data_IF_793748835473
#
_entry.id   IF_793748835473
#
_cell.length_a   1.000
_cell.length_b   1.000
_cell.length_c   1.000
_cell.angle_alpha   90.00
_cell.angle_beta   90.00
_cell.angle_gamma   90.00
#
_symmetry.space_group_name_H-M   'P 1'
#
loop_
_entity.id
_entity.type
_entity.pdbx_description
1 polymer ?
#
# COMPACT_ATOMS: atom_id res chain seq x y z
N UNK A 1 -18.57 -12.98 -52.80
CA UNK A 1 -18.02 -13.52 -51.43
C UNK A 1 -18.56 -14.42 -50.70
N UNK A 2 -17.37 -15.39 -50.81
CA UNK A 2 -17.49 -16.67 -50.37
C UNK A 2 -16.87 -16.43 -48.50
N UNK A 3 -17.60 -16.56 -47.46
CA UNK A 3 -17.70 -16.31 -46.00
C UNK A 3 -16.87 -17.71 -45.60
N UNK A 4 -15.65 -18.04 -45.72
CA UNK A 4 -15.15 -19.19 -44.85
C UNK A 4 -15.98 -19.11 -43.35
N UNK A 5 -16.49 -20.01 -42.92
CA UNK A 5 -16.87 -20.11 -41.81
C UNK A 5 -15.43 -21.34 -41.23
N UNK A 6 -14.78 -20.80 -40.18
CA UNK A 6 -13.91 -21.10 -39.12
C UNK A 6 -14.63 -22.07 -38.51
N UNK A 7 -14.35 -23.20 -38.66
CA UNK A 7 -14.79 -24.57 -37.85
C UNK A 7 -14.92 -24.87 -36.45
N UNK A 8 -16.15 -24.52 -35.51
CA UNK A 8 -15.97 -24.25 -34.39
C UNK A 8 -15.47 -24.98 -33.50
N UNK A 9 -14.71 -25.97 -33.56
CA UNK A 9 -13.82 -26.66 -33.13
C UNK A 9 -12.33 -25.45 -32.52
N UNK A 10 -12.13 -24.84 -33.55
CA UNK A 10 -10.73 -23.87 -33.66
C UNK A 10 -11.15 -22.80 -33.08
N UNK A 11 -12.54 -22.67 -32.87
CA UNK A 11 -12.84 -21.17 -32.56
C UNK A 11 -12.56 -21.89 -30.60
N UNK A 12 -13.07 -23.07 -30.35
CA UNK A 12 -13.01 -23.45 -29.23
C UNK A 12 -11.34 -23.76 -28.58
N UNK A 13 -10.64 -24.13 -29.42
CA UNK A 13 -8.80 -24.09 -29.22
C UNK A 13 -8.36 -22.79 -29.17
N UNK A 14 -8.69 -22.09 -29.68
CA UNK A 14 -8.53 -20.46 -29.71
C UNK A 14 -9.28 -19.99 -28.46
N UNK A 15 -10.05 -19.89 -28.14
CA UNK A 15 -10.63 -19.58 -26.85
C UNK A 15 -9.99 -20.17 -25.43
N UNK A 16 -10.24 -21.64 -25.23
CA UNK A 16 -9.10 -22.57 -24.74
C UNK A 16 -7.47 -21.90 -24.39
N UNK A 17 -6.89 -21.77 -25.69
CA UNK A 17 -5.57 -21.32 -25.58
C UNK A 17 -5.45 -20.03 -25.14
N UNK A 18 -6.46 -18.85 -25.91
CA UNK A 18 -6.21 -17.46 -24.91
C UNK A 18 -6.53 -17.56 -23.56
N UNK A 19 -7.41 -18.36 -23.15
CA UNK A 19 -8.06 -18.55 -21.64
C UNK A 19 -6.54 -19.28 -20.60
N UNK A 20 -6.00 -19.59 -21.12
CA UNK A 20 -4.46 -20.63 -20.67
C UNK A 20 -3.82 -19.20 -20.80
N UNK A 21 -3.88 -18.57 -21.70
CA UNK A 21 -2.67 -17.77 -21.88
C UNK A 21 -3.13 -16.33 -20.48
N UNK A 22 -4.14 -16.40 -20.63
CA UNK A 22 -4.84 -15.16 -19.82
C UNK A 22 -4.77 -15.37 -18.15
N UNK A 23 -4.45 -16.59 -17.94
CA UNK A 23 -4.44 -17.27 -16.61
C UNK A 23 -3.25 -16.69 -16.08
N UNK A 24 -2.69 -15.58 -15.93
CA UNK A 24 -1.87 -14.56 -15.15
C UNK A 24 -1.72 -14.91 -13.38
N UNK A 25 -1.50 -16.54 -13.08
CA UNK A 25 -1.40 -16.57 -12.02
C UNK A 25 -0.75 -15.10 -10.95
N UNK A 26 -1.62 -14.54 -10.29
CA UNK A 26 -0.48 -13.94 -9.45
C UNK A 26 0.35 -14.32 -8.86
N UNK A 27 1.51 -13.68 -8.25
CA UNK A 27 2.80 -13.97 -8.11
C UNK A 27 1.55 -14.13 -6.11
N UNK A 28 1.76 -15.40 -6.06
CA UNK A 28 1.80 -15.55 -4.76
C UNK A 28 2.48 -15.54 -4.12
N UNK A 29 3.02 -15.17 -2.54
CA UNK A 29 3.93 -15.34 -2.10
C UNK A 29 3.20 -16.13 -0.75
N UNK A 30 4.07 -17.57 -0.32
CA UNK A 30 4.29 -18.42 0.59
C UNK A 30 4.64 -17.74 1.71
N UNK A 31 4.54 -18.51 2.89
CA UNK A 31 5.54 -17.90 4.32
C UNK A 31 7.14 -18.22 4.40
N UNK A 32 7.23 -19.36 3.59
CA UNK A 32 8.94 -19.23 2.88
C UNK A 32 9.18 -18.30 1.78
N UNK A 33 8.66 -18.26 1.05
CA UNK A 33 8.55 -17.07 0.15
C UNK A 33 9.22 -16.04 0.62
N UNK A 34 8.35 -15.74 1.52
CA UNK A 34 8.32 -14.32 2.43
C UNK A 34 9.58 -14.12 3.43
N UNK A 35 9.76 -15.48 4.11
CA UNK A 35 11.20 -15.67 4.65
C UNK A 35 12.51 -15.50 3.50
N UNK A 36 12.27 -15.93 2.93
CA UNK A 36 13.25 -16.02 1.92
C UNK A 36 13.77 -14.63 1.28
N UNK A 37 12.91 -13.98 1.15
CA UNK A 37 13.11 -12.44 0.26
C UNK A 37 12.77 -11.11 1.58
N UNK A 38 12.82 -11.70 2.74
CA UNK A 38 12.48 -10.47 3.48
C UNK A 38 13.88 -10.57 4.73
N UNK A 39 14.48 -9.58 5.10
CA UNK A 39 15.93 -9.33 5.46
C UNK A 39 15.95 -8.10 6.95
N UNK A 40 15.84 -8.27 7.57
CA UNK A 40 16.19 -7.16 8.61
C UNK A 40 17.47 -6.27 8.21
N UNK A 41 17.48 -5.03 8.91
CA UNK A 41 18.33 -3.61 8.70
C UNK A 41 17.93 -3.56 10.37
N UNK A 42 19.29 -3.36 11.13
CA UNK A 42 19.16 -2.55 12.34
C UNK A 42 19.86 -1.68 12.29
N UNK A 43 19.28 -0.48 13.12
CA UNK A 43 20.26 1.05 13.40
C UNK A 43 19.71 1.30 14.41
N UNK A 44 20.63 1.21 15.53
CA UNK A 44 20.27 1.57 16.77
C UNK A 44 19.60 0.77 17.62
N UNK A 45 17.80 1.27 17.71
CA UNK A 45 17.28 0.83 18.23
C UNK A 45 15.92 0.27 17.87
N UNK A 46 16.44 0.47 16.15
CA UNK A 46 15.30 0.40 15.55
C UNK A 46 15.54 -1.22 14.26
N UNK A 47 14.55 -1.95 13.81
CA UNK A 47 15.00 -3.11 13.54
C UNK A 47 13.51 -2.97 12.41
N UNK A 48 14.21 -2.53 11.00
CA UNK A 48 13.39 -2.69 9.77
C UNK A 48 13.31 -3.88 9.39
N UNK A 49 12.13 -4.24 8.52
CA UNK A 49 12.18 -5.51 7.86
C UNK A 49 12.18 -5.12 6.44
N UNK A 50 12.62 -5.38 5.41
CA UNK A 50 12.98 -5.06 4.32
C UNK A 50 12.81 -6.45 3.42
N UNK A 51 11.38 -6.53 2.51
CA UNK A 51 10.62 -7.35 1.63
C UNK A 51 10.68 -7.20 0.31
N UNK A 52 11.94 -7.94 -0.63
CA UNK A 52 12.05 -7.62 -1.87
C UNK A 52 11.06 -8.60 -2.95
N UNK A 53 10.57 -8.11 -3.49
CA UNK A 53 9.61 -8.93 -4.68
C UNK A 53 10.28 -8.54 -5.94
N UNK A 54 10.55 -9.80 -6.75
CA UNK A 54 10.85 -9.68 -8.22
C UNK A 54 10.42 -9.63 -9.01
N UNK A 55 9.89 -8.67 -10.31
CA UNK A 55 9.85 -9.23 -11.67
C UNK A 55 10.05 -10.22 -12.10
N UNK A 56 9.08 -10.84 -12.88
CA UNK A 56 9.97 -12.56 -13.78
C UNK A 56 10.49 -11.69 -15.13
N UNK A 57 10.17 -10.55 -15.67
CA UNK A 57 10.71 -9.65 -16.56
C UNK A 57 12.46 -9.09 -16.44
N UNK A 58 12.91 -8.54 -17.44
CA UNK A 58 13.97 -7.48 -16.99
C UNK A 58 13.65 -6.31 -16.68
N UNK A 59 13.83 -6.13 -14.94
CA UNK A 59 13.46 -4.80 -14.54
C UNK A 59 13.38 -3.82 -15.43
N UNK A 60 12.14 -2.72 -14.69
CA UNK A 60 12.45 -1.64 -15.56
C UNK A 60 13.01 -0.41 -14.75
N UNK A 61 12.86 -0.19 -13.46
CA UNK A 61 12.99 0.38 -12.46
C UNK A 61 12.41 -0.14 -11.09
N UNK A 62 12.50 0.21 -10.02
CA UNK A 62 12.80 -0.37 -8.56
C UNK A 62 11.86 0.42 -7.80
N UNK A 63 11.02 0.35 -7.35
CA UNK A 63 10.11 1.13 -6.52
C UNK A 63 10.47 0.84 -4.94
N UNK A 64 10.14 1.53 -4.47
CA UNK A 64 10.39 1.56 -2.43
C UNK A 64 9.09 1.87 -2.19
N UNK A 65 8.58 1.10 -1.13
CA UNK A 65 7.35 1.50 -0.59
C UNK A 65 7.48 1.31 0.61
N UNK A 66 6.76 2.47 1.41
CA UNK A 66 7.03 3.02 3.03
C UNK A 66 5.86 2.16 3.75
N UNK A 67 5.73 1.15 4.76
CA UNK A 67 4.56 0.33 5.14
C UNK A 67 3.38 1.54 5.64
N UNK A 68 2.44 0.98 4.85
CA UNK A 68 0.89 1.23 5.69
C UNK A 68 0.63 0.90 6.85
N UNK A 69 0.70 1.78 7.80
CA UNK A 69 0.28 2.04 9.37
C UNK A 69 -0.96 1.56 9.93
N UNK A 70 -1.80 1.70 8.67
CA UNK A 70 -3.81 1.34 8.52
C UNK A 70 -4.07 0.40 8.07
N UNK A 71 -2.87 -0.47 7.06
CA UNK A 71 -3.34 -1.48 6.18
C UNK A 71 -3.13 -3.37 6.48
N UNK A 72 -3.77 -4.30 6.97
CA UNK A 72 -3.06 -5.18 6.66
C UNK A 72 -2.24 -5.66 5.48
N UNK A 73 -0.91 -6.29 5.97
CA UNK A 73 -0.15 -6.55 5.13
C UNK A 73 -0.94 -7.39 3.66
N UNK A 74 -2.05 -7.99 3.94
CA UNK A 74 -2.41 -9.02 3.09
C UNK A 74 -3.21 -7.82 2.15
N UNK A 75 -3.42 -7.05 2.51
CA UNK A 75 -3.72 -5.60 1.31
C UNK A 75 -3.10 -5.43 0.06
N UNK A 76 -1.79 -5.53 0.43
CA UNK A 76 -0.63 -5.43 -0.73
C UNK A 76 -0.09 -6.38 -1.48
N UNK A 77 -0.35 -7.62 -0.79
CA UNK A 77 -0.01 -8.62 -1.75
C UNK A 77 -0.57 -9.45 -1.16
N UNK A 78 -1.22 -11.10 -1.76
CA UNK A 78 -1.89 -12.19 -1.75
C UNK A 78 -1.43 -12.86 -1.18
N UNK A 79 -1.57 -13.25 0.37
CA UNK A 79 -1.03 -14.81 0.70
C UNK A 79 -1.40 -15.79 0.88
N UNK A 80 -1.22 -16.51 0.69
CA UNK A 80 -1.43 -17.85 1.10
C UNK A 80 -1.02 -18.73 1.91
N UNK A 81 -1.57 -18.70 2.91
CA UNK A 81 -0.72 -19.34 4.53
C UNK A 81 -1.69 -20.63 3.95
N UNK A 82 -1.02 -21.66 4.05
CA UNK A 82 -1.24 -23.57 4.22
C UNK A 82 -0.89 -23.63 5.73
N UNK A 83 -1.77 -23.61 6.34
CA UNK A 83 -1.44 -23.94 7.76
C UNK A 83 -1.27 -25.72 7.82
N UNK A 84 -0.21 -26.09 7.65
CA UNK A 84 0.41 -27.55 8.46
C UNK A 84 0.39 -27.52 9.53
N UNK A 85 -1.05 -28.45 9.75
CA UNK A 85 -1.07 -29.50 11.19
C UNK A 85 0.26 -30.24 11.87
N UNK A 86 0.65 -29.80 12.61
CA UNK A 86 1.48 -30.51 13.43
C UNK A 86 1.12 -31.11 14.72
N UNK A 87 0.73 -31.99 14.81
CA UNK A 87 0.33 -32.66 16.08
C UNK A 87 1.24 -32.56 17.30
N UNK A 88 0.43 -31.61 18.03
CA UNK A 88 2.12 -31.68 18.76
C UNK A 88 2.58 -32.01 19.93
N UNK A 89 3.66 -31.90 20.19
CA UNK A 89 4.43 -32.59 20.97
C UNK A 89 4.08 -32.35 22.59
N UNK A 90 3.80 -33.21 23.34
CA UNK A 90 2.78 -33.08 25.20
C UNK A 90 3.45 -31.86 25.59
N UNK A 91 2.99 -30.79 25.83
CA UNK A 91 2.94 -29.36 26.67
C UNK A 91 2.45 -28.02 26.60
N UNK A 92 1.12 -28.51 26.77
CA UNK A 92 0.10 -27.54 27.14
C UNK A 92 -0.13 -26.32 26.80
N UNK A 93 -0.11 -25.76 25.37
CA UNK A 93 -0.20 -24.75 24.93
C UNK A 93 -1.24 -25.01 23.51
N UNK A 94 -2.42 -24.01 24.10
CA UNK A 94 -3.67 -24.56 23.36
C UNK A 94 -3.25 -23.77 21.95
N UNK A 95 -3.50 -24.50 21.17
CA UNK A 95 -3.59 -23.97 19.49
C UNK A 95 -4.22 -22.99 19.12
N UNK A 96 -3.81 -21.49 18.83
CA UNK A 96 -4.27 -20.74 18.39
C UNK A 96 -4.40 -21.29 16.79
N UNK A 97 -5.76 -21.85 16.13
CA UNK A 97 -6.24 -21.59 15.11
C UNK A 97 -6.46 -20.33 14.48
N UNK A 98 -5.33 -19.95 13.81
CA UNK A 98 -5.58 -18.63 12.58
C UNK A 98 -5.57 -18.91 11.45
N UNK A 99 -7.10 -20.07 11.28
CA UNK A 99 -7.09 -20.14 10.26
C UNK A 99 -7.45 -18.55 9.24
N UNK A 100 -6.32 -18.53 8.62
CA UNK A 100 -6.36 -17.24 7.49
C UNK A 100 -7.39 -18.09 6.48
N UNK A 101 -8.34 -18.32 6.08
CA UNK A 101 -9.04 -18.55 4.99
C UNK A 101 -8.17 -17.98 3.76
N UNK A 102 -7.73 -18.56 2.81
CA UNK A 102 -7.08 -17.59 1.94
C UNK A 102 -8.34 -16.40 1.51
N UNK A 103 -8.14 -15.23 1.51
CA UNK A 103 -8.95 -14.52 1.23
C UNK A 103 -8.64 -14.72 -0.59
N UNK A 104 -9.63 -14.82 -1.18
CA UNK A 104 -9.69 -15.33 -2.46
C UNK A 104 -9.54 -14.23 -3.47
N UNK A 105 -8.00 -13.86 -3.24
CA UNK A 105 -7.88 -12.66 -3.83
C UNK A 105 -7.39 -12.33 -5.30
N UNK A 106 -7.81 -13.48 -6.10
CA UNK A 106 -8.33 -13.58 -7.72
C UNK A 106 -9.35 -12.65 -7.96
N UNK A 107 -10.12 -12.02 -6.76
CA UNK A 107 -11.18 -10.91 -7.90
C UNK A 107 -11.05 -9.66 -6.69
N UNK A 108 -9.33 -9.60 -6.23
CA UNK A 108 -9.37 -8.36 -6.10
C UNK A 108 -7.94 -7.37 -6.46
N UNK A 109 -7.50 -6.25 -6.67
CA UNK A 109 -6.66 -5.65 -6.80
C UNK A 109 -5.83 -6.20 -6.35
N UNK A 110 -4.42 -6.06 -5.94
CA UNK A 110 -3.19 -5.66 -4.98
C UNK A 110 -2.69 -5.36 -5.75
N UNK A 111 -1.55 -4.14 -4.77
CA UNK A 111 -0.75 -3.05 -5.31
C UNK A 111 0.72 -3.89 -5.65
N UNK A 112 1.24 -4.43 -5.31
CA UNK A 112 2.49 -5.00 -5.41
C UNK A 112 2.58 -5.83 -6.42
N UNK A 113 1.51 -6.95 -6.64
CA UNK A 113 1.19 -7.71 -7.93
C UNK A 113 1.23 -7.15 -9.35
N UNK A 114 0.42 -6.03 -8.95
CA UNK A 114 0.30 -4.73 -10.23
C UNK A 114 1.54 -4.46 -10.88
N UNK A 115 2.39 -3.87 -10.35
CA UNK A 115 3.67 -3.25 -10.12
C UNK A 115 4.73 -4.27 -10.96
N UNK A 116 4.15 -5.60 -10.32
CA UNK A 116 5.24 -6.91 -10.61
C UNK A 116 4.88 -7.21 -12.51
N UNK A 117 3.72 -7.44 -12.74
CA UNK A 117 3.44 -7.46 -13.73
C UNK A 117 3.73 -6.59 -14.53
N UNK A 118 4.04 -5.57 -14.34
CA UNK A 118 4.61 -4.39 -15.25
C UNK A 118 6.01 -4.00 -15.02
N UNK A 119 6.33 -5.20 -14.76
CA UNK A 119 8.03 -5.27 -14.76
C UNK A 119 8.89 -4.18 -13.60
N UNK A 120 8.09 -3.60 -12.85
CA UNK A 120 9.09 -3.25 -11.61
C UNK A 120 9.25 -4.13 -10.27
N UNK A 121 10.71 -4.18 -10.02
CA UNK A 121 10.64 -4.81 -8.82
C UNK A 121 10.56 -4.16 -7.53
N UNK A 122 10.28 -4.65 -6.68
CA UNK A 122 9.21 -3.83 -5.50
C UNK A 122 10.31 -4.03 -4.21
N UNK A 123 10.41 -2.87 -3.12
CA UNK A 123 11.01 -3.40 -2.00
C UNK A 123 9.80 -2.50 -0.63
N UNK A 124 9.19 -3.62 0.05
CA UNK A 124 8.70 -2.94 1.16
C UNK A 124 9.29 -2.87 2.32
N UNK A 125 9.06 -1.88 2.68
CA UNK A 125 9.89 -1.21 4.13
C UNK A 125 9.15 -1.45 5.67
N UNK A 126 9.23 -2.42 6.39
CA UNK A 126 8.27 -2.30 7.29
C UNK A 126 8.51 -1.86 8.47
N UNK A 127 8.06 -0.89 9.12
CA UNK A 127 8.14 -0.36 10.71
C UNK A 127 8.15 -1.02 11.72
N UNK A 128 9.15 -1.43 12.64
CA UNK A 128 8.63 -1.68 13.94
C UNK A 128 7.61 -1.84 14.59
N UNK A 129 6.77 -1.71 15.21
CA UNK A 129 5.43 -1.62 15.77
C UNK A 129 5.65 -0.57 16.90
N UNK A 130 6.89 0.40 17.39
CA UNK A 130 7.17 1.16 18.44
C UNK A 130 7.78 2.43 17.29
N UNK A 131 7.78 2.28 16.13
CA UNK A 131 8.33 3.21 14.96
C UNK A 131 8.75 4.88 15.00
N UNK A 132 8.84 5.66 15.55
CA UNK A 132 8.60 7.31 15.31
C UNK A 132 8.57 7.30 14.17
N UNK A 133 7.95 8.28 13.58
CA UNK A 133 7.81 8.27 12.04
C UNK A 133 8.92 9.28 11.63
N UNK A 134 9.21 10.21 12.25
CA UNK A 134 10.60 11.31 12.03
C UNK A 134 11.81 10.67 11.77
N UNK A 135 12.37 9.27 13.54
CA UNK A 135 13.23 8.80 13.67
C UNK A 135 13.67 7.73 12.41
N UNK A 136 12.27 7.18 11.69
CA UNK A 136 12.05 5.87 10.57
C UNK A 136 12.92 6.91 9.46
N UNK A 137 11.82 8.20 9.30
CA UNK A 137 12.95 8.82 8.66
C UNK A 137 14.47 9.75 8.19
N UNK A 138 14.91 9.96 9.40
CA UNK A 138 15.87 9.89 9.48
C UNK A 138 17.11 8.81 9.05
N UNK A 139 16.53 7.42 9.42
CA UNK A 139 17.09 6.29 8.79
C UNK A 139 17.08 5.40 7.69
N UNK A 140 15.85 6.59 6.92
CA UNK A 140 15.90 5.89 5.16
C UNK A 140 16.80 5.80 4.12
N UNK A 141 17.91 7.10 4.61
CA UNK A 141 18.89 7.24 3.29
C UNK A 141 19.60 5.77 3.72
N UNK A 142 19.92 5.91 5.02
CA UNK A 142 21.15 3.83 5.16
C UNK A 142 20.35 2.76 4.74
N UNK A 143 18.97 2.93 4.93
CA UNK A 143 18.26 1.63 4.33
C UNK A 143 18.07 1.75 2.99
N UNK A 144 17.97 2.56 2.34
CA UNK A 144 18.53 2.74 0.68
C UNK A 144 19.44 2.42 0.33
N UNK A 145 20.60 2.60 1.16
CA UNK A 145 22.02 2.50 0.45
C UNK A 145 22.35 0.73 0.99
N UNK A 146 21.36 0.13 1.79
CA UNK A 146 21.45 -1.32 1.71
C UNK A 146 20.46 -1.87 0.61
N UNK A 147 19.82 -1.70 0.40
CA UNK A 147 19.29 -1.78 -1.02
C UNK A 147 19.99 -1.60 -1.76
N UNK A 148 20.42 -0.63 -2.35
CA UNK A 148 21.30 -0.33 -3.51
C UNK A 148 22.43 -1.30 -3.52
N UNK A 149 23.01 -1.78 -2.76
CA UNK A 149 24.02 -2.93 -2.40
C UNK A 149 24.02 -4.15 -2.67
N UNK A 150 22.39 -4.16 -2.38
CA UNK A 150 21.58 -5.68 -2.67
C UNK A 150 21.14 -6.14 -4.77
N UNK A 151 20.71 -4.80 -4.57
CA UNK A 151 20.35 -5.00 -5.91
C UNK A 151 20.98 -3.13 -6.97
N UNK A 152 21.99 -3.85 -7.92
CA UNK A 152 22.71 -2.43 -8.09
C UNK A 152 21.78 -1.32 -9.32
N UNK A 153 20.59 -1.09 -8.83
CA UNK A 153 19.68 -0.15 -9.15
C UNK A 153 20.64 1.13 -9.31
N UNK A 154 20.15 1.79 -10.50
CA UNK A 154 20.91 2.81 -10.64
C UNK A 154 19.63 4.34 -10.21
N UNK A 155 18.33 4.00 -10.09
CA UNK A 155 17.35 4.78 -9.10
C UNK A 155 15.83 3.93 -8.92
N UNK A 156 15.14 4.43 -8.50
CA UNK A 156 14.10 4.08 -7.19
C UNK A 156 13.44 5.12 -7.43
N UNK A 157 11.82 4.82 -7.60
CA UNK A 157 10.67 5.38 -7.32
C UNK A 157 10.48 4.94 -6.05
N UNK A 158 9.92 6.39 -4.72
CA UNK A 158 9.28 5.69 -3.51
C UNK A 158 8.00 6.42 -3.67
N UNK A 159 7.30 5.55 -2.53
CA UNK A 159 6.00 5.36 -2.53
C UNK A 159 5.73 5.26 -0.73
N UNK A 160 4.77 6.34 -0.50
CA UNK A 160 4.26 6.28 0.87
C UNK A 160 3.08 5.99 0.76
N UNK A 161 2.46 4.95 1.48
CA UNK A 161 0.78 4.06 1.53
C UNK A 161 0.51 4.60 2.84
N UNK A 162 -0.72 5.12 2.96
CA UNK A 162 -1.42 5.66 4.21
C UNK A 162 -0.23 6.47 5.05
N UNK A 163 -0.03 5.67 6.56
CA UNK A 163 0.44 7.05 7.47
C UNK A 163 1.65 6.59 6.98
N UNK A 164 2.47 5.34 6.16
CA UNK A 164 4.08 5.35 5.71
C UNK A 164 4.25 6.89 4.56
N UNK A 165 3.40 7.90 3.78
CA UNK A 165 3.76 8.64 3.61
C UNK A 165 3.85 9.41 4.51
N UNK A 166 3.70 9.53 5.98
CA UNK A 166 4.03 10.90 7.09
C UNK A 166 5.49 10.62 6.74
N UNK A 167 6.00 9.45 7.27
CA UNK A 167 7.78 9.02 7.16
C UNK A 167 8.17 9.62 5.92
N UNK A 168 7.44 9.36 5.17
CA UNK A 168 8.36 9.58 3.72
C UNK A 168 8.41 11.49 3.30
N UNK A 169 7.17 12.27 3.85
CA UNK A 169 7.19 13.19 4.13
C UNK A 169 8.25 14.28 5.01
N UNK A 170 8.17 13.80 6.33
CA UNK A 170 9.79 14.12 6.91
C UNK A 170 10.91 13.21 6.32
N UNK A 171 11.02 12.65 5.60
CA UNK A 171 12.46 12.40 4.73
C UNK A 171 12.51 13.14 3.83
N UNK A 172 11.66 13.93 3.01
CA UNK A 172 11.50 14.82 1.88
C UNK A 172 11.77 15.96 2.37
N UNK A 173 12.20 16.21 4.18
CA UNK A 173 12.59 17.46 4.52
C UNK A 173 14.03 17.45 4.13
N UNK A 174 14.14 16.00 4.76
CA UNK A 174 16.43 16.12 4.79
C UNK A 174 16.64 16.14 3.60
N UNK A 175 18.29 15.55 3.52
CA UNK A 175 19.05 15.32 2.21
C UNK A 175 18.59 14.14 1.78
N UNK A 176 17.42 13.69 0.69
CA UNK A 176 17.09 12.90 -0.28
C UNK A 176 18.28 11.79 -1.08
N UNK A 177 18.06 10.65 -0.74
CA UNK A 177 19.22 9.87 -1.29
C UNK A 177 19.32 10.46 -3.19
N UNK A 178 20.47 10.69 -3.88
CA UNK A 178 20.34 11.08 -4.88
C UNK A 178 20.06 9.97 -6.35
N UNK A 179 19.48 8.67 -5.84
CA UNK A 179 18.98 8.01 -6.75
C UNK A 179 17.53 8.41 -6.74
N UNK A 180 16.57 8.87 -6.06
CA UNK A 180 14.98 8.82 -5.95
C UNK A 180 15.13 9.75 -7.00
N UNK A 181 14.26 9.37 -8.12
CA UNK A 181 14.01 10.04 -9.04
C UNK A 181 12.44 10.44 -8.95
N UNK A 182 11.28 9.76 -8.32
CA UNK A 182 10.14 10.31 -8.65
C UNK A 182 9.55 9.54 -6.88
N UNK A 183 8.45 10.75 -6.81
CA UNK A 183 7.78 10.30 -5.55
C UNK A 183 6.13 10.06 -5.32
N UNK A 184 5.57 9.62 -4.47
CA UNK A 184 3.85 9.30 -4.24
C UNK A 184 3.86 8.59 -3.40
N UNK A 185 2.58 9.61 -3.36
CA UNK A 185 1.66 9.63 -2.38
C UNK A 185 -0.21 8.73 -2.39
N UNK A 186 0.09 7.59 -1.99
CA UNK A 186 -1.24 6.67 -2.08
C UNK A 186 -2.15 6.56 -0.77
N UNK A 187 -3.19 7.27 -0.83
CA UNK A 187 -4.18 7.86 0.52
C UNK A 187 -3.54 7.99 1.81
N UNK A 188 -2.29 9.08 1.38
CA UNK A 188 -1.89 9.67 2.47
C UNK A 188 -2.23 11.01 3.13
N UNK A 189 -2.83 11.05 4.60
CA UNK A 189 -2.99 12.12 5.38
C UNK A 189 -1.92 12.93 5.71
N UNK A 190 -2.02 13.87 6.18
CA UNK A 190 -0.24 14.53 6.72
C UNK A 190 -1.02 15.12 7.80
N UNK A 191 -2.12 15.52 8.69
CA UNK A 191 -2.17 15.49 9.86
C UNK A 191 -3.58 14.81 10.71
N UNK A 192 -4.40 13.84 9.61
CA UNK A 192 -5.00 13.07 10.77
C UNK A 192 -5.92 13.65 11.21
N UNK A 193 -6.05 15.71 11.48
CA UNK A 193 -7.01 16.32 12.31
C UNK A 193 -7.75 16.95 11.81
N UNK A 194 -8.41 15.99 11.23
CA UNK A 194 -9.82 16.72 10.80
C UNK A 194 -10.90 16.64 12.24
N UNK A 195 -12.43 17.36 12.37
CA UNK A 195 -13.35 16.85 12.73
C UNK A 195 -14.16 15.57 12.15
N UNK A 196 -14.39 14.32 13.50
CA UNK A 196 -14.61 13.29 13.56
C UNK A 196 -13.91 12.62 12.64
N UNK A 197 -12.38 12.83 12.49
CA UNK A 197 -11.08 11.47 11.68
C UNK A 197 -11.50 10.46 12.90
N UNK A 198 -11.29 9.15 12.35
CA UNK A 198 -10.62 8.13 12.65
C UNK A 198 -10.20 8.18 14.05
N UNK A 199 -8.76 9.51 14.23
CA UNK A 199 -7.63 9.19 15.09
C UNK A 199 -8.73 10.37 16.01
N UNK A 200 -9.37 10.85 15.82
CA UNK A 200 -10.15 11.91 16.62
C UNK A 200 -10.96 10.77 17.85
N UNK A 201 -12.10 9.87 16.74
CA UNK A 201 -12.74 8.91 17.54
C UNK A 201 -11.95 8.24 18.81
N UNK A 202 -10.41 7.52 18.23
CA UNK A 202 -9.86 6.45 18.70
C UNK A 202 -9.69 7.32 20.23
N UNK A 203 -9.22 8.51 20.23
CA UNK A 203 -8.55 9.40 21.74
C UNK A 203 -9.80 9.06 22.55
N UNK A 204 -11.10 9.25 21.82
CA UNK A 204 -12.04 9.57 22.72
C UNK A 204 -13.00 8.15 22.82
N UNK A 205 -12.43 7.07 22.61
CA UNK A 205 -12.62 5.80 22.49
C UNK A 205 -12.20 4.79 23.43
N UNK A 206 -12.83 4.06 24.71
CA UNK A 206 -12.01 3.65 25.56
C UNK A 206 -11.02 2.76 25.01
N UNK A 207 -10.00 2.54 25.24
CA UNK A 207 -8.67 1.96 25.13
C UNK A 207 -8.05 1.37 26.05
N UNK A 208 -8.04 -0.48 26.16
CA UNK A 208 -7.31 -1.41 27.40
C UNK A 208 -5.81 -1.11 26.78
N UNK A 209 -4.91 -0.47 27.24
CA UNK A 209 -3.32 -0.24 27.27
C UNK A 209 -3.30 0.82 26.19
N UNK A 210 -4.09 1.75 25.23
CA UNK A 210 -4.02 2.44 24.77
C UNK A 210 -3.54 2.30 23.31
N UNK A 211 -4.08 0.83 22.93
CA UNK A 211 -4.09 0.02 21.49
C UNK A 211 -5.56 0.30 21.47
N UNK A 212 -6.09 0.69 19.76
CA UNK A 212 -7.41 0.47 19.72
C UNK A 212 -7.80 -0.77 18.41
N UNK A 213 -8.22 -1.49 18.63
CA UNK A 213 -8.60 -3.36 18.09
C UNK A 213 -9.51 -2.73 17.08
N UNK A 214 -9.34 -2.49 15.83
CA UNK A 214 -10.23 -2.54 14.42
C UNK A 214 -10.44 -4.20 14.66
N UNK A 215 -11.32 -4.54 15.04
CA UNK A 215 -12.09 -5.41 14.90
C UNK A 215 -13.70 -5.11 13.75
N UNK A 216 -13.32 -5.83 12.34
CA UNK A 216 -14.40 -5.37 11.52
C UNK A 216 -15.53 -6.73 11.68
N UNK A 217 -15.58 -7.56 12.47
CA UNK A 217 -16.42 -8.54 12.82
C UNK A 217 -17.46 -7.96 13.47
N UNK A 218 -17.44 -6.62 14.09
CA UNK A 218 -18.27 -5.98 15.04
C UNK A 218 -19.10 -5.11 14.48
N UNK A 219 -20.24 -5.08 13.89
CA UNK A 219 -20.80 -3.46 13.27
C UNK A 219 -20.46 -2.82 13.80
N UNK A 220 -20.55 -2.50 15.14
CA UNK A 220 -20.27 -1.10 15.99
C UNK A 220 -19.17 -0.89 16.14
N UNK A 221 -18.19 -1.67 16.00
CA UNK A 221 -16.88 -1.14 15.28
C UNK A 221 -16.39 0.29 14.98
N UNK A 222 -15.43 0.78 15.39
CA UNK A 222 -15.25 2.29 15.22
C UNK A 222 -14.55 2.36 13.62
N UNK A 223 -14.15 1.41 13.75
CA UNK A 223 -12.88 1.71 12.31
C UNK A 223 -14.48 0.88 10.87
N UNK A 224 -15.23 0.65 11.36
CA UNK A 224 -16.53 0.62 10.14
C UNK A 224 -16.93 1.26 9.83
N UNK A 225 -16.84 2.42 10.82
CA UNK A 225 -17.49 3.76 10.07
C UNK A 225 -16.66 4.57 9.05
N UNK A 226 -15.60 4.31 9.11
CA UNK A 226 -14.37 5.12 8.11
C UNK A 226 -13.82 3.76 7.06
N UNK A 227 -14.76 2.47 6.75
CA UNK A 227 -14.56 2.04 6.13
C UNK A 227 -16.11 1.57 4.89
N UNK A 228 -16.31 2.31 4.10
CA UNK A 228 -17.39 1.78 3.49
C UNK A 228 -17.80 0.77 2.77
N UNK A 229 -16.63 0.03 2.16
CA UNK A 229 -16.34 -1.25 1.80
C UNK A 229 -17.85 -2.23 1.53
N UNK A 230 -18.62 -2.48 0.92
CA UNK A 230 -19.62 -3.06 0.69
C UNK A 230 -19.13 -4.64 0.17
N UNK A 231 -17.63 -4.31 0.28
CA UNK A 231 -17.25 -5.75 -0.58
C UNK A 231 -16.02 -6.56 0.92
N UNK A 232 -16.07 -5.78 2.09
CA UNK A 232 -15.81 -6.55 3.45
C UNK A 232 -17.22 -7.85 3.34
N UNK A 233 -17.23 -8.71 3.26
CA UNK A 233 -17.56 -10.08 2.92
C UNK A 233 -17.52 -10.57 4.54
N UNK A 234 -18.51 -11.78 5.22
CA UNK A 234 -18.49 -11.91 6.48
C UNK A 234 -17.42 -12.70 6.61
N UNK A 235 -16.97 -13.33 5.55
CA UNK A 235 -15.48 -14.00 5.85
C UNK A 235 -14.11 -13.25 5.49
N UNK A 236 -13.96 -11.76 5.13
CA UNK A 236 -12.80 -10.72 5.29
C UNK A 236 -13.35 -10.40 6.75
N UNK A 237 -14.24 -10.16 6.61
CA UNK A 237 -14.55 -9.30 8.36
C UNK A 237 -13.95 -10.18 9.42
N UNK A 238 -13.73 -11.96 9.24
CA UNK A 238 -13.22 -12.25 10.22
C UNK A 238 -11.69 -12.49 10.03
N UNK A 239 -11.07 -11.52 8.87
CA UNK A 239 -9.67 -12.37 9.02
C UNK A 239 -8.82 -10.52 9.73
N UNK A 240 -9.85 -9.60 9.34
CA UNK A 240 -8.66 -8.39 9.49
C UNK A 240 -8.85 -7.89 11.03
N UNK A 241 -8.47 -8.30 11.89
CA UNK A 241 -8.39 -7.47 13.26
C UNK A 241 -6.91 -7.26 13.47
N UNK A 242 -6.59 -5.74 13.69
CA UNK A 242 -5.14 -5.58 13.72
C UNK A 242 -5.02 -4.64 15.14
N UNK A 243 -4.24 -4.76 16.24
CA UNK A 243 -3.75 -3.39 16.69
C UNK A 243 -3.42 -2.70 15.77
N UNK A 244 -4.13 -1.05 16.13
CA UNK A 244 -3.67 -0.18 15.34
C UNK A 244 -3.62 0.56 16.60
N UNK A 245 -1.75 0.70 16.63
CA UNK A 245 -0.75 1.75 17.56
C UNK A 245 -0.44 3.16 16.45
N UNK A 246 -1.48 4.00 16.83
CA UNK A 246 -1.68 5.29 16.19
C UNK A 246 -0.02 5.80 16.32
N UNK A 247 1.18 6.25 15.63
CA UNK A 247 2.37 6.80 16.04
C UNK A 247 2.02 8.14 16.55
N UNK A 248 2.92 8.89 16.88
CA UNK A 248 3.26 10.57 17.01
C UNK A 248 2.89 11.26 15.95
N UNK A 249 1.89 12.06 15.23
CA UNK A 249 2.00 12.45 13.77
C UNK A 249 1.72 13.81 13.89
N UNK A 250 2.36 14.38 13.05
CA UNK A 250 2.46 15.73 12.83
C UNK A 250 1.32 17.22 12.87
N UNK A 251 1.62 18.07 14.06
CA UNK A 251 0.10 18.91 14.30
C UNK A 251 0.12 20.22 13.17
N UNK A 252 1.11 20.43 12.82
CA UNK A 252 1.35 21.94 11.91
C UNK A 252 2.13 21.08 10.55
N UNK A 253 1.69 20.07 9.71
CA UNK A 253 1.89 19.73 8.15
C UNK A 253 2.52 20.78 7.73
N UNK A 254 2.11 22.17 7.50
CA UNK A 254 2.03 23.19 6.35
C UNK A 254 3.39 23.69 6.70
N UNK A 255 3.86 23.82 7.99
CA UNK A 255 5.22 23.87 8.53
C UNK A 255 6.06 22.75 8.26
N UNK A 256 5.79 21.87 9.00
CA UNK A 256 6.67 20.54 9.01
C UNK A 256 7.22 20.08 7.79
N UNK A 257 6.00 20.24 6.53
CA UNK A 257 6.18 19.31 5.22
C UNK A 257 6.58 20.59 4.45
N UNK A 258 6.91 21.69 4.35
CA UNK A 258 6.91 22.75 3.47
C UNK A 258 7.67 22.85 2.25
N UNK A 259 8.85 21.78 2.53
CA UNK A 259 9.60 21.65 1.34
C UNK A 259 8.91 20.44 0.27
N UNK A 260 7.71 19.61 0.38
CA UNK A 260 7.08 18.93 -0.43
C UNK A 260 6.68 19.62 -1.39
N UNK A 261 6.01 20.99 -1.04
CA UNK A 261 5.45 21.76 -2.11
C UNK A 261 6.48 22.13 -3.62
N UNK A 262 8.03 22.55 -3.24
CA UNK A 262 8.97 23.24 -3.75
C UNK A 262 10.02 21.87 -3.92
N UNK A 263 9.64 20.14 -4.29
CA UNK A 263 10.58 19.44 -4.47
C UNK A 263 11.09 19.66 -6.03
N UNK A 264 12.23 19.63 -5.68
CA UNK A 264 12.04 19.05 -7.27
C UNK A 264 12.06 18.26 -8.26
N UNK A 265 11.61 17.11 -7.13
CA UNK A 265 11.29 15.77 -7.91
C UNK A 265 10.08 15.54 -8.65
N UNK A 266 9.24 15.09 -9.54
CA UNK A 266 8.21 14.69 -9.42
C UNK A 266 7.25 14.04 -8.55
N UNK A 267 5.88 14.63 -7.99
CA UNK A 267 5.13 14.44 -6.73
C UNK A 267 3.55 13.37 -7.35
N UNK A 268 3.28 12.26 -7.69
CA UNK A 268 1.91 12.10 -7.30
C UNK A 268 1.19 12.07 -6.24
N UNK A 269 -0.01 12.66 -6.09
CA UNK A 269 -0.54 12.54 -4.87
C UNK A 269 -1.99 11.55 -5.26
N UNK A 270 -2.29 10.63 -4.65
CA UNK A 270 -3.53 9.68 -5.25
C UNK A 270 -4.32 9.78 -3.70
N UNK A 271 -5.70 9.78 -3.42
CA UNK A 271 -6.54 9.91 -3.08
C UNK A 271 -7.90 9.47 -3.28
N UNK A 272 -8.70 8.59 -2.53
CA UNK A 272 -9.91 8.26 -2.57
C UNK A 272 -11.29 9.86 -2.28
N UNK A 273 -11.76 9.72 -2.66
CA UNK A 273 -13.17 10.75 -2.49
C UNK A 273 -14.04 10.47 -1.36
N UNK A 274 -14.18 9.40 -0.88
CA UNK A 274 -14.74 9.70 0.58
C UNK A 274 -13.61 8.80 1.63
N UNK A 275 -12.42 8.50 1.56
CA UNK A 275 -11.86 8.56 2.18
C UNK A 275 -11.91 9.18 3.48
N UNK A 276 -12.36 8.65 4.50
CA UNK A 276 -12.35 9.29 5.80
C UNK A 276 -11.26 9.10 6.85
N UNK A 277 -10.88 8.14 6.54
CA UNK A 277 -9.43 8.24 6.90
C UNK A 277 -8.33 9.20 6.85
N UNK A 278 -7.97 9.50 5.18
CA UNK A 278 -7.07 10.18 4.83
C UNK A 278 -7.94 11.07 4.07
N UNK A 279 -9.11 12.22 4.48
CA UNK A 279 -9.57 12.86 3.47
C UNK A 279 -8.73 14.08 2.85
N UNK A 280 -9.50 14.27 1.73
CA UNK A 280 -8.35 15.37 0.44
C UNK A 280 -7.81 16.73 1.24
N UNK A 281 -8.79 17.15 2.54
CA UNK A 281 -8.25 18.45 3.30
C UNK A 281 -7.01 18.10 3.90
N UNK A 282 -6.82 16.78 4.49
CA UNK A 282 -6.04 16.49 4.75
C UNK A 282 -4.53 15.77 4.30
N UNK A 283 -4.91 15.34 3.07
CA UNK A 283 -3.95 14.87 1.88
C UNK A 283 -2.91 16.20 1.74
N UNK A 284 -3.73 17.36 1.05
CA UNK A 284 -3.66 18.67 0.07
C UNK A 284 -3.26 19.74 1.34
N UNK A 285 -3.37 19.52 2.32
CA UNK A 285 -2.89 21.17 3.31
C UNK A 285 -1.73 21.01 3.64
N UNK A 286 -0.21 20.29 2.66
CA UNK A 286 1.10 20.63 2.85
C UNK A 286 0.99 21.47 1.55
N UNK A 287 0.24 21.38 0.46
CA UNK A 287 -0.02 21.79 -0.73
C UNK A 287 -0.40 23.10 -1.30
N UNK A 288 -1.22 23.23 -0.34
CA UNK A 288 -1.91 24.78 -0.61
C UNK A 288 -0.88 26.12 -0.51
N UNK A 289 -0.12 25.88 0.06
CA UNK A 289 0.76 27.46 0.17
C UNK A 289 1.64 27.90 -1.48
N UNK A 290 1.38 27.09 -2.18
CA UNK A 290 2.43 26.83 -3.62
C UNK A 290 1.69 26.30 -4.64
N UNK A 291 0.19 27.00 -4.78
CA UNK A 291 -0.63 26.41 -5.97
C UNK A 291 -0.38 27.45 -7.29
N UNK A 292 0.76 28.58 -7.13
CA UNK A 292 1.12 29.55 -7.70
C UNK A 292 2.81 29.40 -8.24
N UNK A 293 3.00 28.20 -7.81
CA UNK A 293 5.17 28.09 -8.38
C UNK A 293 5.20 26.40 -8.46
N UNK A 294 5.54 26.26 -9.77
CA UNK A 294 5.87 24.86 -9.86
C UNK A 294 4.80 23.62 -9.54
N UNK A 295 3.17 24.05 -10.43
CA UNK A 295 2.25 23.04 -10.18
C UNK A 295 2.91 22.25 -11.63
N UNK A 296 3.39 22.26 -12.44
CA UNK A 296 3.97 21.15 -13.66
C UNK A 296 4.44 19.82 -12.78
N UNK A 297 5.80 19.46 -11.45
CA UNK A 297 5.58 18.55 -11.32
C UNK A 297 4.79 17.78 -9.86
N UNK A 298 3.62 18.48 -9.50
CA UNK A 298 2.47 17.92 -8.84
C UNK A 298 1.40 17.10 -9.90
N UNK A 299 1.30 15.94 -9.66
CA UNK A 299 0.04 15.65 -10.30
C UNK A 299 -0.91 14.91 -9.12
N UNK A 300 -2.03 15.28 -9.40
CA UNK A 300 -3.36 14.52 -8.64
C UNK A 300 -4.39 13.89 -9.19
N UNK A 301 -4.33 12.56 -8.40
CA UNK A 301 -5.37 11.95 -8.49
C UNK A 301 -6.49 11.84 -7.93
N UNK A 302 -7.42 12.20 -7.17
CA UNK A 302 -8.62 11.89 -7.09
C UNK A 302 -9.38 10.60 -7.48
N UNK A 303 -9.58 9.57 -6.89
CA UNK A 303 -10.24 8.48 -7.28
C UNK A 303 -11.49 8.53 -6.88
N UNK A 304 -12.00 8.88 -8.26
CA UNK A 304 -13.75 9.56 -8.09
C UNK A 304 -14.23 9.02 -9.43
N UNK A 305 -16.06 9.17 -9.47
CA UNK A 305 -17.06 9.08 -10.20
C UNK A 305 -16.49 10.43 -11.05
N UNK A 306 -16.48 11.63 -10.47
CA UNK A 306 -16.02 12.68 -10.99
C UNK A 306 -14.73 12.78 -12.33
N UNK A 307 -13.95 11.64 -11.38
CA UNK A 307 -12.89 11.42 -12.84
C UNK A 307 -12.95 9.76 -13.33
N UNK A 308 -14.37 10.08 -13.86
CA UNK A 308 -14.39 8.83 -14.64
C UNK A 308 -14.05 6.82 -13.90
N UNK A 309 -14.15 6.80 -12.87
CA UNK A 309 -13.91 5.98 -12.48
C UNK A 309 -15.72 5.21 -11.81
N UNK A 310 -15.68 4.06 -11.78
CA UNK A 310 -17.03 3.10 -11.77
C UNK A 310 -17.40 3.61 -10.49
N UNK A 311 -16.60 4.25 -9.13
CA UNK A 311 -17.42 4.50 -7.81
C UNK A 311 -16.03 5.96 -7.07
N UNK A 312 -16.57 6.12 -6.10
CA UNK A 312 -16.36 7.08 -5.11
C UNK A 312 -15.47 6.31 -4.39
N UNK A 313 -13.90 6.24 -4.54
CA UNK A 313 -13.54 5.37 -3.27
C UNK A 313 -13.05 5.67 -2.35
N UNK A 314 -13.15 5.10 -0.75
CA UNK A 314 -12.35 4.94 0.17
C UNK A 314 -11.22 4.78 0.54
N UNK A 315 -10.68 4.90 1.91
CA UNK A 315 -9.10 4.21 2.03
C UNK A 315 -9.08 2.98 1.68
N UNK A 316 -9.50 2.43 1.69
CA UNK A 316 -9.55 0.63 1.98
C UNK A 316 -9.54 0.14 0.45
N UNK A 317 -10.78 1.27 -0.18
CA UNK A 317 -10.68 0.79 -1.69
C UNK A 317 -9.86 0.99 -2.86
N UNK A 318 -8.88 2.28 -2.62
CA UNK A 318 -7.54 2.61 -3.15
C UNK A 318 -6.69 1.07 -3.38
N UNK A 319 -6.91 0.26 -2.33
CA UNK A 319 -5.99 -0.93 -1.78
C UNK A 319 -6.21 -1.99 -2.13
N UNK A 320 -7.51 -2.22 -2.26
CA UNK A 320 -8.27 -3.69 -2.55
C UNK A 320 -9.49 -3.60 -3.41
N UNK A 321 -10.07 -2.86 -3.78
CA UNK A 321 -11.11 -2.58 -4.82
C UNK A 321 -10.34 -3.22 -5.72
N UNK A 322 -11.83 -4.38 -6.63
CA UNK A 322 -10.89 -5.14 -7.98
C UNK A 322 -10.72 -3.98 -9.16
N UNK A 323 -10.96 -3.02 -9.06
CA UNK A 323 -11.01 -2.13 -10.21
C UNK A 323 -9.60 -1.62 -9.71
N UNK A 324 -9.39 -1.21 -8.51
CA UNK A 324 -8.60 -0.02 -8.28
C UNK A 324 -6.78 -0.31 -9.38
N UNK A 325 -7.35 -1.66 -9.53
CA UNK A 325 -5.61 -2.18 -11.07
C UNK A 325 -5.70 -1.10 -12.56
N UNK A 326 -7.10 -1.73 -12.74
CA UNK A 326 -7.23 -1.19 -13.88
C UNK A 326 -7.54 0.60 -13.90
N UNK A 327 -8.17 1.20 -12.70
CA UNK A 327 -8.96 2.52 -12.53
C UNK A 327 -7.51 3.23 -11.85
N UNK A 328 -6.81 3.12 -11.14
CA UNK A 328 -6.36 3.86 -10.15
C UNK A 328 -4.49 3.10 -10.61
N UNK A 329 -4.37 2.11 -10.55
CA UNK A 329 -2.28 1.37 -10.86
C UNK A 329 -2.11 1.77 -12.19
N UNK A 330 -2.91 1.69 -13.10
CA UNK A 330 -2.76 1.49 -14.17
C UNK A 330 -2.06 3.01 -14.34
N UNK A 331 -3.07 4.30 -14.04
CA UNK A 331 -2.84 5.47 -13.88
C UNK A 331 -1.69 5.86 -13.38
N UNK A 332 -0.97 5.07 -12.06
CA UNK A 332 0.28 5.51 -11.27
C UNK A 332 1.03 4.86 -12.47
N UNK A 333 0.90 3.69 -12.91
CA UNK A 333 2.33 3.27 -13.48
C UNK A 333 2.59 4.08 -14.97
N UNK A 334 1.32 4.61 -15.46
CA UNK A 334 1.49 5.42 -16.81
C UNK A 334 2.45 6.81 -16.57
N UNK A 335 2.03 7.32 -14.85
CA UNK A 335 2.75 8.22 -14.56
C UNK A 335 4.26 7.67 -14.11
N UNK A 336 4.71 6.46 -13.95
CA UNK A 336 5.79 6.13 -13.56
C UNK A 336 6.84 5.83 -14.54
N UNK A 337 5.97 5.78 -15.36
CA UNK A 337 6.73 5.14 -16.74
C UNK A 337 7.24 6.83 -17.60
N UNK A 338 6.82 7.91 -17.39
CA UNK A 338 7.14 9.00 -18.11
C UNK A 338 8.37 9.73 -17.36
N UNK A 339 8.46 10.42 -18.74
CA UNK A 339 10.19 10.95 -18.53
C UNK A 339 10.62 11.89 -17.31
#
# INVERSE_FOLDING_TARGET
MRTIKLPDQLNIFLAIFLFVLNCSSLPIMDSRDWKDNSFPISFEKNTYTVTRFKTKSPSKKNIVLLDPVFLSKEMLYPSSFTTTFTPGDKSGLTPYLITHEVANTKDHATLIPSFLEEGFNVYLIQFPETANLKSTAGDLNRILDEIVKQDSSDSFIIGGLSLGGQTLAHYLQLDIHPKIKKIFFLGTGFDYNHTGSLLEKMKTTPSKGGEYKCNLRERENLCNQYITSIYLDKAHRNALSYPVKIPELEKDPITSFSKLSSSPLPILIVFGKLDGISPEESVLIPFFPHRKGNSKLISILEASTANYMDLDYDHFDLFYHKKSKSEIYSKMIDWMEED
#
